data_IF_974398679597
#
_entry.id   IF_974398679597
#
_cell.length_a   1.000
_cell.length_b   1.000
_cell.length_c   1.000
_cell.angle_alpha   90.00
_cell.angle_beta   90.00
_cell.angle_gamma   90.00
#
_symmetry.space_group_name_H-M   'P 1'
#
loop_
_entity.id
_entity.type
_entity.pdbx_description
1 polymer ?
#
# COMPACT_ATOMS: atom_id res chain seq x y z
N UNK A 1 -7.44 -26.01 11.96
CA UNK A 1 -7.23 -25.12 13.12
C UNK A 1 -6.42 -24.05 12.45
N UNK A 2 -5.72 -24.41 12.24
CA UNK A 2 -4.21 -23.57 11.46
C UNK A 2 -5.02 -22.23 10.58
N UNK A 3 -5.49 -22.58 9.58
CA UNK A 3 -6.13 -21.83 8.80
C UNK A 3 -7.15 -20.83 9.03
N UNK A 4 -7.98 -21.33 9.81
CA UNK A 4 -8.77 -20.37 10.76
C UNK A 4 -8.52 -19.06 11.68
N UNK A 5 -7.12 -19.62 11.94
CA UNK A 5 -6.26 -18.72 12.59
C UNK A 5 -5.84 -17.48 11.90
N UNK A 6 -4.91 -18.07 11.05
CA UNK A 6 -4.26 -17.22 9.49
C UNK A 6 -6.06 -16.47 9.04
N UNK A 7 -6.53 -16.60 8.79
CA UNK A 7 -8.09 -15.93 8.10
C UNK A 7 -8.20 -14.62 9.34
N UNK A 8 -8.77 -15.37 10.59
CA UNK A 8 -8.57 -14.46 11.97
C UNK A 8 -7.62 -13.33 12.09
N UNK A 9 -6.27 -13.78 11.62
CA UNK A 9 -5.69 -13.12 11.85
C UNK A 9 -5.19 -11.77 10.63
N UNK A 10 -5.61 -12.74 9.72
CA UNK A 10 -5.63 -11.18 8.39
C UNK A 10 -6.77 -10.09 8.26
N UNK A 11 -8.19 -11.21 8.55
CA UNK A 11 -8.89 -10.03 8.83
C UNK A 11 -9.02 -9.27 9.92
N UNK A 12 -8.67 -9.42 11.09
CA UNK A 12 -7.65 -8.40 12.23
C UNK A 12 -6.79 -7.23 11.87
N UNK A 13 -5.42 -7.64 10.61
CA UNK A 13 -4.14 -7.31 11.00
C UNK A 13 -4.55 -6.28 11.11
N UNK A 14 -5.43 -5.04 10.56
CA UNK A 14 -5.56 -3.79 10.35
C UNK A 14 -5.36 -3.24 12.22
N UNK A 15 -6.33 -3.90 12.34
CA UNK A 15 -6.84 -3.97 14.29
C UNK A 15 -5.96 -4.29 15.22
N UNK A 16 -4.92 -5.24 14.76
CA UNK A 16 -4.31 -5.30 15.78
C UNK A 16 -2.65 -4.72 15.22
N UNK A 17 -2.54 -4.18 14.23
CA UNK A 17 -1.53 -3.24 14.11
C UNK A 17 -2.15 -1.59 14.26
N UNK A 18 -3.17 -1.36 14.08
CA UNK A 18 -3.65 0.23 14.33
C UNK A 18 -2.59 1.12 15.53
N UNK A 19 -3.22 0.34 16.84
CA UNK A 19 -2.31 0.91 17.94
C UNK A 19 -0.92 1.11 17.71
N UNK A 20 0.08 0.16 17.72
CA UNK A 20 1.42 0.24 17.82
C UNK A 20 1.35 1.14 16.95
N UNK A 21 1.05 1.08 15.33
CA UNK A 21 1.47 1.92 14.35
C UNK A 21 1.13 3.62 14.45
N UNK A 22 -0.03 4.01 15.49
CA UNK A 22 -0.19 5.29 15.57
C UNK A 22 0.67 5.60 16.59
N UNK A 23 0.87 5.03 17.71
CA UNK A 23 2.00 5.57 18.38
C UNK A 23 3.30 5.55 18.48
N UNK A 24 3.21 5.32 17.45
CA UNK A 24 5.53 5.28 16.74
C UNK A 24 5.00 7.21 16.39
N UNK A 25 6.09 7.93 16.53
CA UNK A 25 5.91 9.57 16.06
C UNK A 25 6.49 9.49 14.85
N UNK A 26 5.43 10.62 14.21
CA UNK A 26 5.57 10.67 12.92
C UNK A 26 6.64 10.72 12.04
N UNK A 27 7.37 11.91 12.81
CA UNK A 27 9.14 11.77 12.40
C UNK A 27 9.37 10.21 12.04
N UNK A 28 9.46 8.77 12.85
CA UNK A 28 10.33 7.86 12.09
C UNK A 28 8.94 7.08 11.32
N UNK A 29 8.00 7.43 11.19
CA UNK A 29 7.26 6.74 10.00
C UNK A 29 7.67 7.63 8.83
N UNK A 30 7.30 8.70 8.94
CA UNK A 30 8.35 9.66 7.50
C UNK A 30 9.42 9.00 7.11
N UNK A 31 10.67 9.18 8.27
CA UNK A 31 11.70 8.66 7.77
C UNK A 31 11.49 7.15 6.80
N UNK A 32 10.84 6.28 7.85
CA UNK A 32 10.88 5.05 7.15
C UNK A 32 10.30 4.59 5.67
N UNK A 33 8.98 5.53 5.99
CA UNK A 33 8.46 5.87 4.24
C UNK A 33 9.24 6.37 3.27
N UNK A 34 10.26 7.12 3.40
CA UNK A 34 10.98 8.17 2.74
C UNK A 34 12.43 7.16 2.26
N UNK A 35 12.83 6.16 3.22
CA UNK A 35 13.79 5.62 2.76
C UNK A 35 13.28 4.19 1.73
N UNK A 36 12.07 3.62 2.74
CA UNK A 36 11.70 2.90 1.77
C UNK A 36 10.91 2.70 -0.02
N UNK A 37 10.85 4.40 0.10
CA UNK A 37 10.47 4.88 -1.60
C UNK A 37 11.34 5.09 -2.41
N UNK A 38 12.73 5.57 -1.75
CA UNK A 38 14.15 5.94 -2.32
C UNK A 38 14.66 4.49 -2.59
N UNK A 39 14.36 3.31 -2.04
CA UNK A 39 15.11 2.14 -2.64
C UNK A 39 13.95 0.96 -3.55
N UNK A 40 12.88 1.18 -3.23
CA UNK A 40 11.94 0.57 -4.35
C UNK A 40 11.57 1.36 -5.75
N UNK A 41 11.94 2.75 -6.00
CA UNK A 41 12.10 3.51 -6.94
C UNK A 41 13.34 4.12 -7.26
N UNK A 42 13.99 3.86 -6.77
CA UNK A 42 15.64 4.33 -7.12
C UNK A 42 16.23 4.79 -8.87
N UNK A 43 15.62 3.69 -9.11
CA UNK A 43 15.76 3.63 -11.03
C UNK A 43 14.60 5.06 -11.65
N UNK A 44 13.31 5.00 -10.92
CA UNK A 44 12.12 6.09 -11.37
C UNK A 44 12.45 7.37 -11.04
N UNK A 45 13.50 7.67 -9.53
CA UNK A 45 13.66 8.56 -9.37
C UNK A 45 15.24 9.14 -10.29
N UNK A 46 15.78 8.52 -10.43
CA UNK A 46 16.83 8.31 -11.47
C UNK A 46 16.67 9.08 -12.87
N UNK A 47 15.34 8.30 -13.13
CA UNK A 47 14.51 8.65 -14.47
C UNK A 47 13.84 9.96 -15.10
N UNK A 48 13.40 10.48 -13.61
CA UNK A 48 13.05 11.61 -13.30
C UNK A 48 11.50 11.72 -13.39
N UNK A 49 11.10 10.12 -13.15
CA UNK A 49 9.38 9.78 -13.30
C UNK A 49 9.03 10.41 -12.07
N UNK A 50 9.41 10.93 -10.98
CA UNK A 50 8.58 11.52 -9.75
C UNK A 50 8.67 13.49 -10.57
N UNK A 51 9.03 14.03 -11.57
CA UNK A 51 9.02 15.53 -11.73
C UNK A 51 7.58 15.68 -11.96
N UNK A 52 6.68 14.38 -12.19
CA UNK A 52 5.13 14.95 -12.35
C UNK A 52 4.68 15.31 -11.01
N UNK A 53 5.27 15.23 -9.71
CA UNK A 53 4.60 15.24 -8.30
C UNK A 53 5.52 16.76 -8.33
N UNK A 54 6.07 17.51 -9.01
CA UNK A 54 6.85 18.94 -8.48
C UNK A 54 5.08 20.21 -8.47
N UNK A 55 5.65 20.83 -7.21
CA UNK A 55 4.47 21.83 -6.51
C UNK A 55 3.14 21.10 -6.89
N UNK A 56 3.09 19.52 -6.79
CA UNK A 56 1.26 18.56 -6.89
C UNK A 56 1.43 17.69 -5.63
N UNK A 57 0.71 17.20 -4.88
CA UNK A 57 0.54 16.69 -3.11
C UNK A 57 -0.32 15.10 -3.63
N UNK A 58 0.79 14.31 -3.72
CA UNK A 58 -0.14 12.88 -3.38
C UNK A 58 -0.35 12.52 -2.37
N UNK A 59 -1.34 12.17 -2.03
CA UNK A 59 -1.96 11.02 -0.79
C UNK A 59 -1.96 9.96 -0.90
N UNK A 60 -1.07 9.09 -0.03
CA UNK A 60 -1.62 7.76 0.40
C UNK A 60 -1.91 7.82 1.79
N UNK A 61 -2.73 6.62 1.76
CA UNK A 61 -4.09 6.09 2.67
C UNK A 61 -3.74 4.77 3.19
N UNK A 62 -3.40 4.56 4.37
CA UNK A 62 -4.10 3.20 4.70
C UNK A 62 -5.77 3.21 5.72
N UNK A 63 -6.94 2.78 5.14
CA UNK A 63 -7.91 3.49 5.82
C UNK A 63 -8.15 2.25 6.61
N UNK A 64 -7.88 1.02 6.77
CA UNK A 64 -8.48 0.49 8.33
C UNK A 64 -7.26 0.96 9.30
N UNK A 65 -6.23 1.41 9.14
CA UNK A 65 -5.14 1.62 10.03
C UNK A 65 -5.63 3.41 10.55
N UNK A 66 -6.11 3.56 9.52
CA UNK A 66 -5.93 5.78 9.78
C UNK A 66 -4.71 6.38 9.99
N UNK A 67 -4.07 5.71 8.75
CA UNK A 67 -2.56 6.52 8.61
C UNK A 67 -2.70 6.66 6.79
N UNK A 68 -2.28 7.95 6.65
CA UNK A 68 -2.27 9.22 6.11
C UNK A 68 -0.84 9.50 5.54
N UNK A 69 -0.27 9.79 4.35
CA UNK A 69 0.98 10.74 4.05
C UNK A 69 0.74 11.23 2.96
N UNK A 70 1.41 12.30 3.47
CA UNK A 70 1.41 13.31 1.31
C UNK A 70 2.58 13.49 1.09
N UNK A 71 3.10 12.98 -0.27
CA UNK A 71 3.88 12.94 -1.00
C UNK A 71 4.10 13.55 -1.63
N UNK A 72 5.22 14.37 -1.69
CA UNK A 72 5.72 15.73 -3.18
C UNK A 72 6.82 15.41 -3.49
N UNK A 73 7.62 15.49 -4.47
CA UNK A 73 8.95 15.87 -5.11
C UNK A 73 9.08 17.07 -5.00
N UNK A 74 10.13 17.70 -4.55
CA UNK A 74 10.92 18.85 -4.68
C UNK A 74 12.62 18.67 -4.22
N UNK A 75 13.30 19.86 -5.44
CA UNK A 75 14.63 19.94 -5.16
C UNK A 75 15.06 18.54 -5.41
N UNK A 76 14.84 17.71 -6.50
CA UNK A 76 14.97 16.16 -6.79
C UNK A 76 15.10 15.22 -6.07
N UNK A 77 14.15 15.84 -4.67
CA UNK A 77 13.83 14.87 -3.66
C UNK A 77 12.53 14.52 -3.31
N UNK A 78 12.05 13.38 -2.82
CA UNK A 78 11.07 13.07 -2.53
C UNK A 78 11.03 13.57 -0.78
N UNK A 79 9.82 14.19 -0.46
CA UNK A 79 9.19 14.92 0.46
C UNK A 79 8.23 14.54 1.12
N UNK A 80 7.92 14.44 2.54
CA UNK A 80 6.64 14.12 3.39
C UNK A 80 6.52 15.43 3.64
N UNK A 81 4.99 15.76 3.46
CA UNK A 81 4.61 16.99 4.82
C UNK A 81 4.13 16.24 6.01
N UNK A 82 4.84 17.29 6.86
CA UNK A 82 4.26 17.23 8.46
C UNK A 82 2.98 18.13 8.85
N UNK A 83 2.70 18.90 7.80
CA UNK A 83 1.36 19.53 8.02
C UNK A 83 0.47 19.01 7.01
N UNK A 84 -0.90 19.45 7.26
CA UNK A 84 -2.19 19.28 6.23
C UNK A 84 -1.65 20.00 5.48
N UNK A 85 -2.09 19.31 4.30
CA UNK A 85 -2.12 19.89 2.88
C UNK A 85 -3.15 19.24 1.81
N UNK A 86 -3.12 20.21 1.17
CA UNK A 86 -4.20 19.80 0.56
C UNK A 86 -3.30 18.57 -1.17
N UNK A 87 -4.10 17.45 -1.11
CA UNK A 87 -3.66 16.74 -2.20
C UNK A 87 -4.24 16.94 -3.58
N UNK A 88 -3.68 16.47 -4.74
CA UNK A 88 -4.19 16.43 -5.68
C UNK A 88 -4.61 15.34 -6.24
N UNK A 89 -3.91 14.51 -5.88
CA UNK A 89 -4.54 13.15 -5.82
C UNK A 89 -4.32 12.40 -4.83
N UNK A 90 -5.04 11.20 -4.73
CA UNK A 90 -4.97 10.54 -3.47
C UNK A 90 -5.21 9.14 -3.66
N UNK A 91 -4.19 7.91 -3.16
CA UNK A 91 -4.26 6.68 -3.10
C UNK A 91 -4.50 6.44 -1.44
N UNK A 92 -6.02 5.65 -2.09
CA UNK A 92 -6.38 4.64 -1.01
C UNK A 92 -6.88 3.31 -0.93
N UNK A 93 -6.37 2.31 0.47
CA UNK A 93 -6.57 0.95 0.39
C UNK A 93 -6.95 0.56 1.80
N UNK A 94 -7.45 -0.53 1.96
CA UNK A 94 -6.87 -1.55 3.33
C UNK A 94 -5.56 -2.08 3.34
N UNK A 95 -5.08 -2.06 4.45
CA UNK A 95 -3.49 -2.71 4.51
C UNK A 95 -3.34 -4.14 3.73
N UNK A 96 -4.26 -4.93 4.03
CA UNK A 96 -4.11 -6.39 3.57
C UNK A 96 -3.96 -6.06 1.65
N UNK A 97 -4.68 -5.02 1.02
CA UNK A 97 -4.81 -4.97 -0.38
C UNK A 97 -3.42 -4.05 -1.11
N UNK A 98 -3.12 -3.45 0.01
CA UNK A 98 -1.78 -3.05 0.36
C UNK A 98 -0.41 -3.80 -0.14
N UNK A 99 -0.51 -4.83 0.98
CA UNK A 99 0.37 -5.77 1.25
C UNK A 99 0.21 -6.87 -0.32
N UNK A 100 -0.54 -6.83 -0.75
CA UNK A 100 -1.01 -7.72 -2.04
C UNK A 100 -0.38 -7.23 -3.09
N UNK A 101 -0.69 -5.72 -3.76
CA UNK A 101 0.12 -5.12 -4.95
C UNK A 101 1.34 -5.19 -4.31
N UNK A 102 2.48 -4.77 -3.10
CA UNK A 102 3.42 -4.27 -2.87
C UNK A 102 4.22 -5.81 -2.82
N UNK A 103 3.30 -7.26 -2.40
CA UNK A 103 3.68 -8.77 -2.70
C UNK A 103 3.78 -8.94 -4.12
N UNK A 104 2.98 -8.07 -4.75
CA UNK A 104 2.94 -8.78 -6.49
C UNK A 104 1.97 -9.88 -6.28
N UNK A 105 0.93 -10.05 -5.71
CA UNK A 105 -0.01 -11.27 -5.50
C UNK A 105 -1.28 -10.86 -6.25
N UNK A 106 -1.47 -9.68 -6.17
CA UNK A 106 -2.57 -8.84 -6.74
C UNK A 106 -2.41 -7.44 -7.74
N UNK A 107 -2.89 -6.85 -8.59
CA UNK A 107 -2.35 -6.24 -9.39
C UNK A 107 -3.28 -5.12 -9.20
N UNK A 108 -2.67 -3.92 -9.26
CA UNK A 108 -3.41 -2.38 -8.78
C UNK A 108 -4.80 -2.36 -9.20
N UNK A 109 -5.51 -2.60 -11.25
CA UNK A 109 -6.37 -2.25 -11.54
C UNK A 109 -6.54 -2.84 -11.63
N UNK A 110 -7.07 -4.59 -10.72
CA UNK A 110 -7.66 -5.39 -10.39
C UNK A 110 -8.46 -4.98 -9.16
N UNK A 111 -7.88 -4.55 -8.23
CA UNK A 111 -8.15 -4.03 -6.79
C UNK A 111 -9.21 -2.65 -7.16
N UNK A 112 -8.68 -2.11 -8.03
CA UNK A 112 -9.44 -0.66 -8.58
C UNK A 112 -10.54 -1.19 -9.17
N UNK A 113 -10.95 -2.10 -10.12
CA UNK A 113 -11.94 -2.49 -10.48
C UNK A 113 -12.80 -3.08 -9.52
N UNK A 114 -12.29 -3.73 -8.30
CA UNK A 114 -12.98 -4.25 -7.09
C UNK A 114 -13.60 -3.67 -6.18
N UNK A 115 -13.36 -2.18 -6.56
CA UNK A 115 -13.32 -1.17 -5.90
C UNK A 115 -12.54 -0.97 -4.15
N UNK A 116 -11.77 -2.05 -4.28
CA UNK A 116 -10.31 -2.24 -2.82
C UNK A 116 -9.65 -1.29 -3.08
N UNK A 117 -9.48 -0.47 -4.08
CA UNK A 117 -8.45 0.07 -4.61
C UNK A 117 -8.80 1.74 -4.79
N UNK A 118 -8.88 2.67 -4.22
CA UNK A 118 -9.45 4.36 -4.98
C UNK A 118 -8.29 5.32 -5.13
N UNK A 119 -8.52 5.43 -6.17
CA UNK A 119 -7.72 6.94 -6.98
C UNK A 119 -8.37 7.94 -7.07
N UNK A 120 -8.23 8.81 -6.42
CA UNK A 120 -9.34 10.32 -6.89
C UNK A 120 -8.15 11.19 -7.30
N UNK A 121 -8.91 12.34 -7.58
CA UNK A 121 -8.14 13.76 -7.85
C UNK A 121 -8.42 13.98 -9.45
N UNK A 122 -6.88 14.33 -9.80
CA UNK A 122 -6.38 14.78 -11.07
C UNK A 122 -6.36 13.27 -11.82
N UNK A 123 -7.38 13.50 -12.77
CA UNK A 123 -7.18 11.85 -13.73
C UNK A 123 -5.54 11.86 -14.19
N UNK A 124 -4.97 13.24 -14.93
CA UNK A 124 -3.98 12.53 -15.55
C UNK A 124 -2.60 11.85 -14.23
N UNK A 125 -2.74 12.73 -13.27
CA UNK A 125 -1.65 12.11 -12.53
C UNK A 125 -2.13 10.95 -11.80
N UNK A 126 -3.42 10.45 -11.09
CA UNK A 126 -3.44 9.08 -11.61
C UNK A 126 -3.17 8.19 -12.65
N UNK A 127 -2.80 8.40 -13.78
CA UNK A 127 -2.31 8.05 -14.59
C UNK A 127 -0.59 7.66 -14.29
N UNK A 128 -0.06 8.73 -13.93
CA UNK A 128 1.49 8.63 -13.90
C UNK A 128 1.62 8.24 -12.22
N UNK A 129 0.67 8.25 -11.35
CA UNK A 129 1.03 7.13 -9.96
C UNK A 129 0.73 5.82 -10.42
N UNK A 130 0.08 5.23 -11.51
CA UNK A 130 -0.17 3.91 -11.69
C UNK A 130 0.96 3.48 -12.64
N UNK A 131 1.72 4.35 -13.65
CA UNK A 131 2.70 3.81 -14.29
C UNK A 131 4.11 3.92 -13.43
N UNK A 132 3.75 4.87 -12.37
CA UNK A 132 4.98 4.32 -11.35
C UNK A 132 4.89 3.32 -10.04
N UNK A 133 3.26 2.45 -10.13
CA UNK A 133 3.24 1.93 -9.75
C UNK A 133 3.71 0.37 -10.05
N UNK A 134 3.63 0.51 -11.37
CA UNK A 134 4.40 -0.62 -12.18
C UNK A 134 5.84 -0.67 -12.11
N UNK A 135 6.20 0.28 -12.33
CA UNK A 135 7.81 0.89 -12.58
C UNK A 135 8.41 0.51 -10.69
N UNK A 136 7.62 -0.35 -9.65
CA UNK A 136 8.26 -0.94 -8.30
C UNK A 136 9.17 -1.44 -9.06
N UNK A 137 10.63 -1.92 -8.24
CA UNK A 137 11.41 -3.04 -8.18
C UNK A 137 11.74 -3.66 -6.82
N UNK A 138 11.10 -4.47 -6.57
CA UNK A 138 11.08 -5.11 -4.87
C UNK A 138 12.61 -5.95 -4.84
N UNK A 139 13.37 -5.91 -6.03
CA UNK A 139 14.64 -6.94 -6.12
C UNK A 139 15.44 -5.85 -5.89
N UNK A 140 15.28 -4.52 -5.35
CA UNK A 140 15.99 -3.58 -4.74
C UNK A 140 16.06 -3.54 -3.47
N UNK A 141 15.59 -3.86 -2.82
CA UNK A 141 14.74 -4.36 -1.33
C UNK A 141 15.81 -4.80 -0.85
N UNK A 142 16.08 -4.39 0.16
CA UNK A 142 17.44 -5.52 1.48
C UNK A 142 16.73 -6.97 1.54
N UNK A 143 17.65 -8.01 1.47
CA UNK A 143 17.20 -9.25 1.43
C UNK A 143 16.27 -9.76 2.39
N UNK A 144 16.00 -9.10 3.89
CA UNK A 144 15.55 -9.31 4.70
C UNK A 144 13.80 -8.71 4.66
N UNK A 145 14.08 -7.57 3.95
CA UNK A 145 12.45 -6.50 3.60
C UNK A 145 12.12 -7.16 2.68
N UNK A 146 12.66 -7.98 1.31
CA UNK A 146 12.04 -8.45 0.63
C UNK A 146 11.53 -10.08 1.14
N UNK A 147 12.03 -10.50 1.76
CA UNK A 147 11.80 -12.15 2.24
C UNK A 147 10.27 -11.81 3.56
N UNK A 148 10.66 -10.74 4.26
CA UNK A 148 8.96 -10.14 4.69
C UNK A 148 8.02 -9.62 4.06
N UNK A 149 8.35 -8.82 3.20
CA UNK A 149 7.04 -8.82 2.38
C UNK A 149 6.87 -9.86 1.81
N UNK A 150 7.27 -10.79 1.10
CA UNK A 150 6.84 -11.79 0.57
C UNK A 150 5.88 -12.66 1.23
N UNK A 151 6.77 -12.75 2.31
CA UNK A 151 5.87 -13.88 3.90
C UNK A 151 4.54 -12.83 4.35
N UNK A 152 4.62 -11.84 4.26
CA UNK A 152 3.28 -10.95 4.42
C UNK A 152 1.99 -11.51 3.56
N UNK A 153 2.82 -11.11 2.52
CA UNK A 153 2.09 -11.06 1.33
C UNK A 153 1.43 -12.94 0.62
N UNK A 154 1.81 -13.48 0.95
CA UNK A 154 1.76 -14.99 1.09
C UNK A 154 0.63 -15.23 1.82
N UNK A 155 0.88 -14.72 3.38
CA UNK A 155 -0.04 -14.93 4.08
C UNK A 155 -1.23 -14.08 3.97
N UNK A 156 -1.24 -13.17 3.62
CA UNK A 156 -2.30 -12.61 3.55
C UNK A 156 -3.50 -13.08 2.44
N UNK A 157 -2.36 -13.33 1.09
CA UNK A 157 -3.57 -14.11 0.08
C UNK A 157 -4.19 -15.45 0.37
N UNK A 158 -3.14 -16.21 1.33
CA UNK A 158 -4.14 -17.58 1.97
C UNK A 158 -5.01 -17.32 3.05
N UNK A 159 -4.83 -16.13 3.54
CA UNK A 159 -6.01 -15.85 5.04
C UNK A 159 -7.51 -15.27 4.14
N UNK A 160 -7.13 -14.54 2.80
CA UNK A 160 -8.16 -14.11 1.95
C UNK A 160 -8.80 -14.60 1.09
N UNK A 161 -8.13 -15.58 0.61
CA UNK A 161 -8.50 -16.83 -0.40
C UNK A 161 -9.43 -17.97 0.59
N UNK A 162 -8.92 -18.17 1.56
CA UNK A 162 -9.38 -18.71 2.60
C UNK A 162 -11.04 -18.47 3.59
N UNK A 163 -11.41 -16.95 3.29
CA UNK A 163 -12.51 -16.62 3.71
C UNK A 163 -13.63 -16.40 2.61
N UNK A 164 -12.88 -16.48 1.56
CA UNK A 164 -14.06 -16.53 0.15
C UNK A 164 -14.32 -17.36 0.40
N UNK A 165 -13.34 -19.04 -0.13
CA UNK A 165 -14.19 -20.38 0.21
C UNK A 165 -15.14 -20.70 1.21
N UNK A 166 -14.50 -20.42 2.52
CA UNK A 166 -15.56 -20.68 3.48
C UNK A 166 -17.03 -19.90 3.38
N UNK A 167 -17.34 -18.68 2.76
CA UNK A 167 -18.27 -17.89 2.39
C UNK A 167 -19.53 -18.33 1.59
N UNK A 168 -18.66 -19.01 0.28
CA UNK A 168 -19.38 -19.55 -0.78
C UNK A 168 -20.06 -21.20 -0.07
N UNK A 169 -19.27 -22.02 0.20
CA UNK A 169 -19.47 -23.37 0.87
C UNK A 169 -20.74 -22.91 1.76
N UNK A 170 -20.62 -21.99 2.90
CA UNK A 170 -21.89 -21.53 3.64
C UNK A 170 -22.95 -21.04 3.06
N UNK A 171 -22.61 -20.53 1.73
CA UNK A 171 -23.93 -19.96 1.26
C UNK A 171 -24.51 -21.31 0.38
N UNK A 172 -23.87 -22.29 -0.33
CA UNK A 172 -24.11 -23.49 -1.39
C UNK A 172 -25.40 -24.51 -0.33
N UNK A 173 -25.08 -24.49 1.56
CA UNK A 173 -26.02 -25.23 2.41
C UNK A 173 -26.73 -24.68 2.88
N UNK A 174 -27.05 -23.37 2.94
CA UNK A 174 -28.63 -22.70 3.22
C UNK A 174 -29.58 -22.28 1.90
N UNK A 175 -29.49 -23.14 0.79
CA UNK A 175 -30.64 -22.57 0.05
C UNK A 175 -31.78 -23.97 0.00
#
# INVERSE_FOLDING_TARGET
MINKIRTQLVQNAASILRSPVQLLPKKVQKIALLEAMKSVFKESLEDGDFEFLENKWLKVSIIDLGLSWHISYKNEQLVVSDKAVTEDVSFSGNLNDLVLIAGRKEDPDTLFFQRRLSIEGDTELGLEIKNLMDSVDLDLLPIPMKTLLNQLADFVQKGVQSSDTQSEVMNAYSN
#
